data_IF_284608806782
#
_entry.id   IF_284608806782
#
_cell.length_a   1.000
_cell.length_b   1.000
_cell.length_c   1.000
_cell.angle_alpha   90.00
_cell.angle_beta   90.00
_cell.angle_gamma   90.00
#
_symmetry.space_group_name_H-M   'P 1'
#
loop_
_entity.id
_entity.type
_entity.pdbx_description
1 polymer ?
#
# COMPACT_ATOMS: atom_id res chain seq x y z
N UNK A 1 12.95 16.98 6.08
CA UNK A 1 12.73 15.97 5.09
C UNK A 1 11.56 15.81 4.37
N UNK A 2 10.69 16.40 3.47
CA UNK A 2 9.50 16.10 2.82
C UNK A 2 9.42 15.11 1.77
N UNK A 3 8.67 14.00 2.13
CA UNK A 3 8.33 12.66 1.28
C UNK A 3 6.89 13.19 0.65
N UNK A 4 6.67 12.95 -0.25
CA UNK A 4 5.43 13.10 -1.23
C UNK A 4 4.43 11.90 -1.60
N UNK A 5 3.55 11.11 -1.03
CA UNK A 5 2.92 10.02 -1.02
C UNK A 5 1.68 10.20 -2.09
N UNK A 6 1.58 9.53 -3.10
CA UNK A 6 0.94 9.78 -3.89
C UNK A 6 -0.54 8.12 -3.65
N UNK A 7 -0.73 8.25 -2.68
CA UNK A 7 -1.72 6.96 -1.92
C UNK A 7 -3.00 6.87 -2.86
N UNK A 8 -2.53 6.21 -3.54
CA UNK A 8 -3.82 5.52 -4.63
C UNK A 8 -4.75 4.15 -4.15
N UNK A 9 -5.96 4.00 -5.21
CA UNK A 9 -6.98 3.27 -5.00
C UNK A 9 -6.09 1.71 -4.87
N UNK A 10 -5.55 1.38 -6.05
CA UNK A 10 -5.14 -0.09 -6.61
C UNK A 10 -3.36 0.13 -5.35
N UNK A 11 -2.53 1.12 -5.79
CA UNK A 11 -1.33 0.88 -5.80
C UNK A 11 -0.70 2.59 -4.98
N UNK A 12 0.60 2.54 -4.15
CA UNK A 12 0.38 3.53 -3.69
C UNK A 12 2.26 3.92 -4.14
N UNK A 13 2.63 5.21 -4.18
CA UNK A 13 3.69 5.50 -4.68
C UNK A 13 4.55 6.20 -3.66
N UNK A 14 5.71 6.33 -3.00
CA UNK A 14 6.75 7.05 -2.42
C UNK A 14 7.65 7.95 -2.63
N UNK A 15 7.76 9.13 -2.93
CA UNK A 15 8.71 10.16 -3.66
C UNK A 15 9.62 11.16 -2.85
N UNK A 16 10.53 11.33 -3.20
CA UNK A 16 11.64 12.73 -2.41
C UNK A 16 12.46 13.24 -3.24
N UNK A 17 12.77 14.62 -2.61
CA UNK A 17 13.40 15.24 -3.57
C UNK A 17 15.23 15.17 -3.32
N UNK A 18 15.98 14.32 -3.97
CA UNK A 18 17.15 14.15 -3.25
C UNK A 18 18.08 14.86 -3.15
N UNK A 19 18.65 14.75 -2.17
CA UNK A 19 19.28 16.96 -2.26
C UNK A 19 20.71 16.14 -3.45
N UNK A 20 20.97 15.32 -3.23
CA UNK A 20 22.56 14.98 -4.03
C UNK A 20 22.50 14.95 -5.59
N UNK A 21 21.25 14.65 -6.44
CA UNK A 21 21.14 14.79 -7.38
C UNK A 21 20.40 16.16 -8.05
N UNK A 22 19.67 16.52 -7.26
CA UNK A 22 18.79 17.92 -7.17
C UNK A 22 17.29 17.53 -7.71
N UNK A 23 17.25 16.30 -7.79
CA UNK A 23 16.02 15.75 -8.31
C UNK A 23 15.02 14.75 -7.59
N UNK A 24 13.68 14.43 -8.13
CA UNK A 24 12.52 14.06 -7.63
C UNK A 24 13.34 12.43 -7.61
N UNK A 25 12.88 11.52 -6.50
CA UNK A 25 13.21 10.00 -7.06
C UNK A 25 12.11 9.37 -6.00
N UNK A 26 11.41 8.51 -6.56
CA UNK A 26 10.93 7.44 -6.39
C UNK A 26 11.76 6.19 -5.66
N UNK A 27 10.82 5.94 -4.38
CA UNK A 27 11.48 4.82 -3.39
C UNK A 27 11.12 3.92 -3.19
N UNK A 28 12.00 3.14 -3.21
CA UNK A 28 11.78 1.11 -3.25
C UNK A 28 11.69 0.81 -2.01
N UNK A 29 10.85 0.52 -1.37
CA UNK A 29 11.20 -0.33 -0.21
C UNK A 29 10.56 -1.86 -0.06
N UNK A 30 11.59 -2.24 1.19
CA UNK A 30 11.77 -3.63 1.23
C UNK A 30 10.12 -4.23 1.44
N UNK A 31 9.97 -5.06 1.43
CA UNK A 31 8.74 -6.09 1.62
C UNK A 31 7.26 -4.90 1.15
N UNK A 32 7.17 -4.14 0.99
CA UNK A 32 6.31 -3.46 0.45
C UNK A 32 5.94 -2.91 -1.05
N UNK A 33 6.91 -2.79 -1.82
CA UNK A 33 6.75 -2.47 -3.35
C UNK A 33 7.41 -3.41 -3.94
N UNK A 34 6.74 -3.73 -5.31
CA UNK A 34 7.03 -4.48 -6.72
C UNK A 34 7.92 -3.38 -7.55
N UNK A 35 8.24 -4.00 -8.47
CA UNK A 35 8.23 -3.50 -9.82
C UNK A 35 8.25 -4.15 -11.26
N UNK A 36 7.27 -3.68 -11.61
CA UNK A 36 7.03 -3.88 -12.94
C UNK A 36 7.43 -3.61 -14.47
N UNK A 37 8.64 -4.21 -14.94
CA UNK A 37 8.96 -3.61 -16.11
C UNK A 37 10.05 -2.44 -15.95
N UNK A 38 9.25 -1.01 -16.54
CA UNK A 38 10.39 0.15 -16.53
C UNK A 38 9.60 1.08 -15.37
N UNK A 39 8.79 0.10 -15.08
CA UNK A 39 7.60 1.18 -13.72
C UNK A 39 8.67 1.64 -12.62
N UNK A 40 8.25 2.61 -12.24
CA UNK A 40 8.35 3.18 -11.03
C UNK A 40 7.93 1.35 -9.81
N UNK A 41 9.30 1.62 -8.58
CA UNK A 41 8.45 1.17 -7.40
C UNK A 41 7.20 1.56 -6.95
N UNK A 42 6.21 0.59 -7.05
CA UNK A 42 4.54 0.45 -6.54
C UNK A 42 4.72 -0.20 -5.13
N UNK A 43 3.59 -0.06 -4.56
CA UNK A 43 3.12 -0.48 -3.46
C UNK A 43 1.44 -0.62 -3.71
N UNK A 44 1.25 -2.25 -3.64
CA UNK A 44 -0.14 -2.71 -3.72
C UNK A 44 -0.91 -2.10 -2.74
N UNK A 45 -1.80 -1.21 -2.88
CA UNK A 45 -2.52 -0.16 -1.68
C UNK A 45 -3.78 -1.83 -0.68
N UNK A 46 -2.83 -2.37 -0.27
CA UNK A 46 -3.34 -4.08 0.36
C UNK A 46 -3.00 -4.11 1.49
N UNK A 47 -4.05 -4.69 2.89
CA UNK A 47 -3.49 -4.60 4.17
C UNK A 47 -4.21 -6.20 4.65
N UNK A 48 -3.36 -6.90 5.04
CA UNK A 48 -3.75 -8.14 5.70
C UNK A 48 -3.54 -8.14 7.36
N UNK A 49 -4.69 -7.77 8.00
CA UNK A 49 -4.55 -8.46 9.37
C UNK A 49 -4.62 -9.70 9.90
N UNK A 50 -3.09 -9.58 10.29
CA UNK A 50 -2.77 -11.37 11.25
C UNK A 50 -3.51 -10.92 12.12
N UNK A 51 -3.25 -10.27 13.00
CA UNK A 51 -4.28 -10.70 14.40
C UNK A 51 -4.48 -8.90 14.84
N UNK A 52 -5.97 -8.76 15.10
CA UNK A 52 -6.63 -7.31 15.25
C UNK A 52 -5.83 -6.95 16.19
N UNK A 53 -5.81 -8.19 17.62
CA UNK A 53 -6.29 -7.85 19.15
C UNK A 53 -4.45 -6.95 19.44
N UNK A 54 -3.35 -7.54 18.90
CA UNK A 54 -2.32 -7.56 18.62
C UNK A 54 -1.64 -6.12 17.69
N UNK A 55 -2.58 -5.34 16.67
CA UNK A 55 -1.94 -4.96 15.53
C UNK A 55 -1.19 -5.49 14.78
N UNK A 56 -1.03 -6.61 14.80
CA UNK A 56 -0.33 -7.58 13.61
C UNK A 56 -0.45 -7.08 12.26
N UNK A 57 -0.22 -6.40 11.60
CA UNK A 57 -0.62 -5.99 10.15
C UNK A 57 0.59 -6.38 9.20
N UNK A 58 0.08 -7.09 8.02
CA UNK A 58 0.88 -6.71 6.79
C UNK A 58 0.35 -5.50 5.65
N UNK A 59 1.29 -5.29 4.76
CA UNK A 59 0.85 -4.12 3.84
C UNK A 59 1.91 -4.16 2.41
N UNK A 60 0.91 -3.71 1.62
CA UNK A 60 1.93 -3.66 0.23
C UNK A 60 2.25 -5.03 -0.48
N UNK A 61 3.30 -5.38 -0.91
CA UNK A 61 3.54 -6.49 -1.67
C UNK A 61 3.98 -7.98 -1.06
N UNK A 62 4.35 -7.97 0.56
CA UNK A 62 4.33 -9.33 1.21
C UNK A 62 2.80 -9.71 1.45
N UNK A 63 1.79 -8.88 1.53
CA UNK A 63 0.58 -9.48 1.12
C UNK A 63 0.12 -10.33 -0.16
N UNK A 64 0.77 -10.04 -0.69
CA UNK A 64 0.93 -10.99 -2.01
C UNK A 64 1.35 -11.98 -2.74
N UNK A 65 2.68 -11.73 -1.81
CA UNK A 65 4.41 -12.51 -2.11
C UNK A 65 3.49 -13.95 -0.86
N UNK A 66 2.76 -13.89 0.03
CA UNK A 66 2.28 -14.79 1.12
C UNK A 66 1.40 -15.36 0.52
N UNK A 67 0.26 -14.80 -0.71
CA UNK A 67 -0.60 -15.58 -0.64
C UNK A 67 -1.96 -15.10 0.11
N UNK A 68 -1.74 -14.11 0.44
CA UNK A 68 -2.59 -13.64 1.94
C UNK A 68 -4.06 -12.45 0.90
N UNK A 69 -4.10 -12.68 -0.17
CA UNK A 69 -5.14 -11.74 -0.87
C UNK A 69 -5.69 -12.32 -1.73
N UNK A 70 -6.27 -13.55 -0.53
CA UNK A 70 -7.90 -14.01 -1.15
C UNK A 70 -8.98 -13.34 -1.19
N UNK A 71 -9.81 -12.92 -1.51
CA UNK A 71 -10.81 -12.03 -1.77
C UNK A 71 -11.89 -12.68 -1.19
N UNK A 72 -11.98 -14.29 -0.84
CA UNK A 72 -13.04 -14.34 0.15
C UNK A 72 -12.22 -14.42 1.95
N UNK A 73 -11.33 -13.94 1.99
CA UNK A 73 -10.78 -13.73 3.47
C UNK A 73 -10.98 -12.42 4.23
N UNK A 74 -11.95 -12.60 5.04
CA UNK A 74 -12.18 -11.66 5.62
C UNK A 74 -11.03 -10.28 6.28
N UNK A 75 -9.84 -10.79 6.18
CA UNK A 75 -8.60 -10.55 6.98
C UNK A 75 -8.23 -9.69 5.71
N UNK A 76 -8.66 -9.43 4.82
CA UNK A 76 -8.08 -9.32 3.34
C UNK A 76 -8.74 -7.44 3.18
N UNK A 77 -7.76 -6.42 3.13
CA UNK A 77 -8.63 -5.58 2.40
C UNK A 77 -7.51 -4.81 1.52
N UNK A 78 -8.78 -4.21 0.57
CA UNK A 78 -8.41 -3.77 -0.76
C UNK A 78 -9.43 -2.38 -1.30
N UNK A 79 -9.40 -1.75 -2.22
CA UNK A 79 -9.84 -0.70 -2.58
C UNK A 79 -10.68 0.75 -1.58
N UNK A 80 -9.84 0.47 -0.03
CA UNK A 80 -10.26 1.42 0.96
C UNK A 80 -9.93 2.74 0.86
N UNK A 81 -9.41 3.51 0.10
CA UNK A 81 -9.22 4.09 -0.74
C UNK A 81 -10.57 5.07 -0.90
N UNK A 82 -11.88 3.81 -1.82
CA UNK A 82 -12.83 4.36 -1.97
C UNK A 82 -14.40 4.59 -0.69
N UNK A 83 -14.18 3.88 0.20
CA UNK A 83 -14.25 3.77 1.70
C UNK A 83 -14.08 5.42 2.48
N UNK A 84 -12.38 5.96 2.05
CA UNK A 84 -12.46 6.86 2.62
C UNK A 84 -13.01 8.62 2.65
N UNK A 85 -14.49 8.87 3.40
CA UNK A 85 -14.87 10.44 3.40
C UNK A 85 -16.27 9.92 2.82
N UNK A 86 -16.35 8.49 2.07
CA UNK A 86 -17.52 8.41 2.28
C UNK A 86 -18.60 7.95 3.08
N UNK A 87 -19.81 8.67 2.98
CA UNK A 87 -21.47 8.44 3.99
C UNK A 87 -21.65 7.13 4.04
N UNK A 88 -21.03 5.82 4.66
CA UNK A 88 -21.45 5.15 4.61
C UNK A 88 -22.30 4.58 6.24
N UNK A 89 -23.35 3.88 5.96
CA UNK A 89 -23.65 3.07 7.09
C UNK A 89 -23.56 1.59 7.37
N UNK A 90 -22.58 1.83 8.47
CA UNK A 90 -21.76 0.73 8.81
C UNK A 90 -20.33 0.53 8.32
N UNK A 91 -20.13 -0.87 7.86
CA UNK A 91 -18.09 -1.28 7.58
C UNK A 91 -18.26 -1.33 6.33
N UNK A 92 -17.11 -0.66 5.81
CA UNK A 92 -16.58 -1.15 4.04
C UNK A 92 -15.31 -1.75 4.77
N UNK A 93 -15.24 -3.56 4.18
CA UNK A 93 -13.46 -3.75 4.24
C UNK A 93 -12.93 -3.69 2.98
#
# INVERSE_FOLDING_TARGET
>A
MVYAIDFGTSNTVIARWNAATQQPETLALIDLSFRLGKNPPLIPSLVYVEDAASGKVLAGQTVRDRGLDLSSDPRFFRNFKRGIGAEIQGFLP
#
